data_IF_477780613321
#
_entry.id   IF_477780613321
#
_cell.length_a   1.000
_cell.length_b   1.000
_cell.length_c   1.000
_cell.angle_alpha   90.00
_cell.angle_beta   90.00
_cell.angle_gamma   90.00
#
_symmetry.space_group_name_H-M   'P 1'
#
loop_
_entity.id
_entity.type
_entity.pdbx_description
1 polymer ?
#
# COMPACT_ATOMS: atom_id res chain seq x y z
N UNK A 1 -22.87 29.84 -10.03
CA UNK A 1 -22.12 29.10 -10.84
C UNK A 1 -20.62 30.15 -10.21
N UNK A 2 -20.08 30.09 -9.31
CA UNK A 2 -18.68 30.26 -9.27
C UNK A 2 -17.65 29.39 -8.97
N UNK A 3 -16.43 29.37 -9.77
CA UNK A 3 -15.24 29.32 -9.76
C UNK A 3 -14.82 27.76 -9.39
N UNK A 4 -14.58 26.76 -9.82
CA UNK A 4 -13.42 25.89 -9.46
C UNK A 4 -12.15 26.74 -9.39
N UNK A 5 -11.41 26.46 -8.95
CA UNK A 5 -9.87 26.82 -8.52
C UNK A 5 -9.17 25.60 -8.94
N UNK A 6 -8.63 25.33 -10.20
CA UNK A 6 -8.10 24.40 -10.43
C UNK A 6 -6.65 24.63 -10.27
N UNK A 7 -5.89 24.30 -8.65
CA UNK A 7 -4.63 24.41 -8.52
C UNK A 7 -3.75 23.32 -8.61
N UNK A 8 -3.21 23.42 -9.80
CA UNK A 8 -1.99 23.20 -10.41
C UNK A 8 -0.84 23.17 -9.64
N UNK A 9 -0.11 21.73 -8.89
CA UNK A 9 1.34 22.28 -7.89
C UNK A 9 2.32 21.49 -9.36
N UNK A 10 2.86 22.04 -9.71
CA UNK A 10 4.17 21.91 -10.75
C UNK A 10 5.25 21.90 -9.35
N UNK A 11 5.41 20.81 -9.25
CA UNK A 11 7.00 21.26 -8.40
C UNK A 11 7.98 20.44 -9.45
N UNK A 12 8.81 21.32 -10.31
CA UNK A 12 9.89 20.86 -10.81
C UNK A 12 10.84 21.63 -9.99
N UNK A 13 10.88 20.39 -9.35
CA UNK A 13 12.43 20.58 -8.79
C UNK A 13 13.52 19.50 -8.80
N UNK A 14 14.64 19.95 -9.31
CA UNK A 14 15.64 19.54 -9.25
C UNK A 14 16.31 19.69 -7.95
N UNK A 15 16.32 18.20 -7.21
CA UNK A 15 17.23 17.79 -5.72
C UNK A 15 18.18 17.45 -6.08
N UNK A 16 19.67 18.22 -6.38
CA UNK A 16 20.86 17.38 -6.17
C UNK A 16 20.92 16.43 -4.79
N UNK A 17 20.06 15.32 -4.07
CA UNK A 17 20.42 14.90 -3.32
C UNK A 17 21.84 15.03 -3.01
N UNK A 18 21.61 15.71 -1.15
CA UNK A 18 23.14 15.54 -0.05
C UNK A 18 23.37 13.95 0.30
N UNK A 19 24.24 12.96 -0.06
CA UNK A 19 24.11 12.07 0.60
C UNK A 19 23.91 12.23 2.38
N UNK A 20 22.49 11.73 2.63
CA UNK A 20 22.35 11.64 4.40
C UNK A 20 23.36 10.27 4.49
N UNK A 21 23.96 10.27 5.70
CA UNK A 21 25.01 9.71 6.26
C UNK A 21 24.05 8.82 7.65
N UNK A 22 22.56 8.05 7.33
CA UNK A 22 22.01 6.89 8.10
C UNK A 22 22.67 5.89 6.95
N UNK A 23 23.89 5.04 7.60
CA UNK A 23 23.61 3.71 7.22
C UNK A 23 23.09 2.49 7.93
N UNK A 24 21.56 2.17 6.91
CA UNK A 24 20.84 1.21 7.09
C UNK A 24 21.57 0.48 6.43
N UNK A 25 22.17 -0.85 7.33
CA UNK A 25 22.31 -2.18 6.53
C UNK A 25 21.96 -2.07 5.42
N UNK A 26 22.41 -2.63 4.22
CA UNK A 26 22.41 -1.93 2.67
C UNK A 26 20.74 -2.87 2.39
N UNK A 27 19.60 -1.93 2.27
CA UNK A 27 18.62 -2.69 2.35
C UNK A 27 18.49 -2.64 0.76
N UNK A 28 17.86 -3.84 0.27
CA UNK A 28 18.19 -4.80 -0.47
C UNK A 28 16.70 -6.03 -0.84
N UNK A 29 16.85 -6.02 -2.15
CA UNK A 29 15.32 -6.82 -2.55
C UNK A 29 15.86 -7.24 -3.53
N UNK A 30 15.94 -8.92 -3.98
CA UNK A 30 15.79 -9.37 -5.05
C UNK A 30 14.64 -10.56 -5.14
N UNK A 31 13.93 -11.07 -5.89
CA UNK A 31 13.05 -11.77 -6.36
C UNK A 31 14.16 -12.93 -7.02
N UNK A 32 14.89 -14.03 -6.70
CA UNK A 32 15.53 -14.88 -6.85
C UNK A 32 14.96 -15.90 -7.86
N UNK A 33 13.93 -16.21 -7.31
CA UNK A 33 12.94 -17.54 -8.01
C UNK A 33 11.38 -17.00 -7.86
N UNK A 34 10.20 -17.29 -8.99
CA UNK A 34 8.88 -17.26 -8.83
C UNK A 34 8.45 -18.59 -8.93
N UNK A 35 7.37 -18.84 -8.60
CA UNK A 35 6.51 -20.08 -8.96
C UNK A 35 5.32 -19.56 -8.91
N UNK A 36 4.54 -19.33 -10.58
CA UNK A 36 3.45 -19.47 -10.26
C UNK A 36 2.31 -20.54 -9.55
N UNK A 37 1.13 -20.08 -9.40
CA UNK A 37 0.30 -20.39 -8.25
C UNK A 37 0.63 -22.00 -8.73
N UNK A 38 0.14 -21.97 -9.96
CA UNK A 38 -0.32 -23.87 -10.87
C UNK A 38 1.03 -24.63 -10.03
N UNK A 39 1.78 -24.53 -9.62
CA UNK A 39 2.99 -24.82 -9.02
C UNK A 39 3.70 -25.23 -7.60
N UNK A 40 2.46 -24.00 -7.22
CA UNK A 40 2.91 -24.02 -5.44
C UNK A 40 2.27 -24.91 -4.76
N UNK A 41 2.53 -24.77 -2.83
CA UNK A 41 2.02 -25.79 -2.16
C UNK A 41 1.09 -24.95 -1.48
N UNK A 42 1.04 -23.80 -1.95
CA UNK A 42 -0.08 -22.65 -0.73
C UNK A 42 -1.08 -22.79 -1.75
N UNK A 43 -2.49 -23.17 -1.01
CA UNK A 43 -3.54 -23.43 -1.58
C UNK A 43 -4.57 -22.18 -0.95
N UNK A 44 -4.45 -22.02 -0.02
CA UNK A 44 -4.81 -20.76 0.83
C UNK A 44 -3.90 -20.19 2.06
N UNK A 45 -4.29 -18.62 2.16
CA UNK A 45 -3.79 -17.37 2.87
C UNK A 45 -4.57 -16.47 3.72
N UNK A 46 -4.32 -17.20 5.32
CA UNK A 46 -4.83 -16.88 5.86
C UNK A 46 -4.87 -15.45 6.42
N UNK A 47 -5.68 -14.61 6.90
CA UNK A 47 -5.69 -12.68 7.17
C UNK A 47 -4.33 -12.88 8.10
N UNK A 48 -4.05 -13.44 9.15
CA UNK A 48 -2.89 -13.40 9.83
C UNK A 48 -1.32 -13.57 9.47
N UNK A 49 -1.74 -14.37 8.13
CA UNK A 49 -0.47 -13.99 7.39
C UNK A 49 0.25 -12.53 7.03
N UNK A 50 -0.81 -11.76 6.92
CA UNK A 50 -0.36 -10.04 6.77
C UNK A 50 0.00 -9.34 8.28
N UNK A 51 -0.04 -9.95 9.13
CA UNK A 51 0.10 -9.19 10.80
C UNK A 51 1.64 -9.91 10.96
N UNK A 52 2.51 -9.20 11.28
CA UNK A 52 4.01 -9.48 11.86
C UNK A 52 3.44 -10.43 13.02
N UNK A 53 3.85 -11.67 13.74
CA UNK A 53 3.66 -11.94 15.14
C UNK A 53 4.52 -11.11 16.06
N UNK A 54 5.99 -10.43 15.57
CA UNK A 54 6.54 -10.27 16.55
C UNK A 54 6.42 -8.14 16.93
N UNK A 55 5.76 -7.76 15.90
CA UNK A 55 5.61 -6.15 16.18
C UNK A 55 4.51 -5.51 15.95
N UNK A 56 3.30 -4.93 16.72
CA UNK A 56 2.80 -4.08 15.52
C UNK A 56 3.53 -2.50 15.13
N UNK A 57 4.96 -2.78 15.04
CA UNK A 57 5.94 -2.02 14.35
C UNK A 57 6.71 -2.23 13.19
N UNK A 58 6.52 -1.89 11.87
CA UNK A 58 7.74 -2.32 11.47
C UNK A 58 8.58 -1.18 10.68
N UNK A 59 9.71 -1.17 10.17
CA UNK A 59 10.42 -0.35 9.36
C UNK A 59 10.38 -0.95 8.09
N UNK A 60 10.48 0.13 7.14
CA UNK A 60 10.24 -0.17 5.56
C UNK A 60 11.52 1.13 5.15
N UNK A 61 12.18 0.33 3.96
CA UNK A 61 13.13 1.22 3.32
C UNK A 61 12.68 1.24 1.62
N UNK A 62 12.48 2.31 1.19
CA UNK A 62 12.08 2.73 -0.31
C UNK A 62 13.47 2.09 -1.19
N UNK A 63 13.31 1.59 -2.08
CA UNK A 63 14.48 1.32 -2.57
C UNK A 63 14.90 1.69 -4.19
N UNK A 64 13.41 2.21 -4.52
CA UNK A 64 13.37 3.22 -6.07
C UNK A 64 11.82 3.20 -5.91
N UNK A 65 11.57 4.36 -6.67
CA UNK A 65 10.61 5.36 -6.93
C UNK A 65 10.64 6.83 -6.35
N UNK A 66 9.92 7.53 -6.55
CA UNK A 66 9.92 8.92 -6.10
C UNK A 66 10.08 9.07 -4.68
N UNK A 67 10.76 8.58 -3.83
CA UNK A 67 10.51 8.23 -2.34
C UNK A 67 12.13 7.49 -2.34
N UNK A 68 12.63 7.57 -3.03
CA UNK A 68 14.17 6.95 -2.93
C UNK A 68 14.72 7.03 -1.84
N UNK A 69 15.20 6.00 -1.11
CA UNK A 69 16.20 6.27 0.09
C UNK A 69 15.29 6.67 1.44
N UNK A 70 13.55 7.16 1.10
CA UNK A 70 12.63 7.14 2.20
C UNK A 70 12.75 6.17 3.21
N UNK A 71 12.44 6.81 4.63
CA UNK A 71 12.46 5.15 5.24
C UNK A 71 10.54 5.53 6.13
N UNK A 72 10.18 4.81 6.36
CA UNK A 72 8.49 5.05 6.13
C UNK A 72 8.79 3.70 7.86
N UNK A 73 7.79 3.85 8.98
CA UNK A 73 7.15 3.33 10.25
C UNK A 73 6.15 3.39 9.97
N UNK A 74 5.44 1.83 9.44
CA UNK A 74 4.55 1.51 9.59
C UNK A 74 3.78 1.14 11.37
N UNK A 75 2.98 1.05 11.63
CA UNK A 75 2.47 1.10 12.84
C UNK A 75 1.23 0.38 12.76
N UNK A 76 0.22 -0.54 13.55
CA UNK A 76 -0.84 -1.00 13.59
C UNK A 76 -1.31 -1.24 14.64
N UNK A 77 -2.52 -0.55 14.96
CA UNK A 77 -2.94 -0.81 16.51
C UNK A 77 -4.98 -1.19 15.95
N UNK A 78 -5.26 -1.74 17.13
CA UNK A 78 -6.61 -2.23 17.22
C UNK A 78 -7.56 -1.26 18.78
N UNK A 79 -8.19 -0.61 18.08
CA UNK A 79 -9.04 0.06 18.79
C UNK A 79 -10.20 -0.84 19.81
N UNK A 80 -10.57 -0.24 20.64
CA UNK A 80 -11.80 -0.75 21.50
C UNK A 80 -13.15 -1.36 21.12
N UNK A 81 -13.52 -1.03 20.09
CA UNK A 81 -14.97 -1.27 19.03
C UNK A 81 -14.13 -2.30 17.81
N UNK A 82 -12.94 -2.91 18.22
CA UNK A 82 -12.08 -3.84 17.02
C UNK A 82 -11.94 -2.92 16.03
N UNK A 83 -11.89 -1.84 15.46
CA UNK A 83 -11.78 -0.90 14.14
C UNK A 83 -10.07 -0.95 14.50
N UNK A 84 -9.29 -1.24 13.22
CA UNK A 84 -7.88 -1.50 12.74
C UNK A 84 -7.25 -0.43 12.64
N UNK A 85 -6.17 0.20 12.84
CA UNK A 85 -5.92 1.39 12.10
C UNK A 85 -3.99 1.41 11.97
N UNK A 86 -3.91 1.60 10.52
CA UNK A 86 -2.59 1.47 10.30
C UNK A 86 -1.83 3.12 9.74
N UNK A 87 -0.98 3.06 10.44
CA UNK A 87 -0.51 4.69 10.61
C UNK A 87 0.85 4.74 9.43
N UNK A 88 1.47 4.92 8.52
CA UNK A 88 2.42 4.80 7.54
C UNK A 88 3.18 6.37 7.73
N UNK A 89 4.61 6.57 9.16
CA UNK A 89 4.73 7.74 9.15
C UNK A 89 6.50 7.60 8.18
N UNK A 90 6.79 9.31 7.56
CA UNK A 90 7.91 9.05 7.15
C UNK A 90 8.01 10.47 7.01
N UNK A 91 9.27 11.40 6.29
CA UNK A 91 9.47 12.70 6.51
C UNK A 91 8.63 13.74 6.20
N UNK A 92 6.93 13.38 5.37
CA UNK A 92 6.21 14.18 4.94
C UNK A 92 4.93 13.98 5.55
N UNK A 93 4.71 13.02 6.13
CA UNK A 93 3.53 13.16 7.31
C UNK A 93 3.39 11.72 7.94
N UNK A 94 2.21 11.75 8.06
CA UNK A 94 1.32 10.21 8.38
C UNK A 94 0.38 10.00 7.96
N UNK A 95 0.28 9.20 7.03
CA UNK A 95 -0.52 7.95 6.31
C UNK A 95 -1.82 7.38 7.04
N UNK A 96 -2.70 7.13 7.30
CA UNK A 96 -3.95 6.28 7.70
C UNK A 96 -4.42 5.82 6.89
N UNK A 97 -4.68 4.60 7.08
CA UNK A 97 -5.71 3.34 6.95
C UNK A 97 -6.31 3.08 8.25
N UNK A 98 -7.62 3.49 7.49
CA UNK A 98 -8.89 2.68 8.92
C UNK A 98 -9.59 1.75 8.10
N UNK A 99 -9.63 0.53 8.99
CA UNK A 99 -10.47 -0.88 8.72
C UNK A 99 -11.50 -0.75 9.45
N UNK A 100 -12.42 -1.63 9.13
CA UNK A 100 -13.63 -2.38 10.07
C UNK A 100 -13.76 -3.43 9.93
N UNK A 101 -13.73 -4.45 10.78
CA UNK A 101 -13.96 -5.64 11.20
C UNK A 101 -15.47 -6.25 10.44
N UNK A 102 -15.58 -7.22 9.70
CA UNK A 102 -16.89 -7.83 9.58
C UNK A 102 -16.52 -9.43 9.15
N UNK A 103 -17.66 -9.98 8.79
CA UNK A 103 -17.52 -11.54 8.85
C UNK A 103 -16.46 -11.87 7.45
N UNK A 104 -16.67 -11.21 6.11
CA UNK A 104 -16.35 -11.11 5.21
C UNK A 104 -14.85 -10.62 4.96
N UNK A 105 -13.88 -10.41 6.58
CA UNK A 105 -13.00 -10.02 6.81
C UNK A 105 -12.60 -8.63 6.92
N UNK A 106 -11.64 -7.70 6.61
CA UNK A 106 -11.43 -6.15 6.87
C UNK A 106 -11.84 -5.47 5.49
N UNK A 107 -13.25 -4.11 5.79
CA UNK A 107 -12.75 -3.42 4.74
C UNK A 107 -12.64 -2.12 5.43
N UNK A 108 -11.86 -1.88 4.40
CA UNK A 108 -11.09 -0.22 4.45
C UNK A 108 -12.22 0.96 4.58
N UNK A 109 -12.27 1.70 5.30
CA UNK A 109 -13.28 2.91 5.80
C UNK A 109 -12.43 4.38 4.88
N UNK A 110 -11.59 4.52 5.75
CA UNK A 110 -10.75 5.43 5.09
C UNK A 110 -9.26 5.59 4.94
N UNK A 111 -9.02 6.12 3.82
CA UNK A 111 -7.23 6.28 3.66
C UNK A 111 -7.56 7.67 3.70
N UNK A 112 -6.46 8.14 4.66
CA UNK A 112 -5.83 9.46 4.18
C UNK A 112 -4.04 9.11 4.37
N UNK A 113 -3.57 10.17 3.24
CA UNK A 113 -3.23 10.73 2.59
C UNK A 113 -2.12 12.01 2.77
N UNK A 114 -1.22 12.43 3.82
CA UNK A 114 -0.71 13.42 3.74
C UNK A 114 -0.47 13.99 2.87
N UNK A 115 1.23 13.63 2.11
CA UNK A 115 1.76 14.20 0.90
C UNK A 115 0.75 14.51 -0.31
N UNK A 116 -0.28 13.98 0.10
CA UNK A 116 -1.63 14.18 -1.12
C UNK A 116 -2.59 15.10 -0.55
N UNK A 117 -2.48 15.71 0.80
CA UNK A 117 -3.84 16.58 1.52
C UNK A 117 -4.73 15.97 0.51
N UNK A 118 -4.80 14.25 0.68
CA UNK A 118 -6.19 13.81 0.59
C UNK A 118 -6.87 12.68 1.55
N UNK A 119 -8.08 12.76 2.06
CA UNK A 119 -8.95 11.63 2.64
C UNK A 119 -9.74 11.19 1.91
N UNK A 120 -9.65 9.72 1.64
CA UNK A 120 -10.76 9.44 0.64
C UNK A 120 -11.75 8.26 1.70
N UNK A 121 -12.90 8.37 1.67
CA UNK A 121 -13.81 7.95 2.33
C UNK A 121 -14.38 6.06 1.24
N UNK A 122 -14.98 5.16 1.81
CA UNK A 122 -15.48 4.50 0.84
C UNK A 122 -16.85 3.65 1.41
N UNK A 123 -17.76 4.22 0.99
CA UNK A 123 -19.31 3.42 1.18
C UNK A 123 -19.95 2.72 0.17
N UNK A 124 -20.34 1.55 0.48
CA UNK A 124 -20.09 1.04 1.68
C UNK A 124 -17.88 0.31 1.81
N UNK A 125 -18.08 -0.10 3.29
CA UNK A 125 -16.56 -0.69 2.94
C UNK A 125 -15.96 -0.91 1.71
N UNK A 126 -14.64 -0.61 1.14
CA UNK A 126 -14.07 -1.43 0.14
C UNK A 126 -13.17 -2.46 0.64
N UNK A 127 -12.90 -3.94 0.46
CA UNK A 127 -12.72 -5.00 1.23
C UNK A 127 -11.10 -4.80 1.11
N UNK A 128 -10.34 -4.92 2.21
CA UNK A 128 -8.83 -4.52 2.42
C UNK A 128 -8.49 -5.96 2.40
N UNK A 129 -8.97 -6.98 2.92
CA UNK A 129 -8.43 -8.60 2.96
C UNK A 129 -9.39 -9.49 3.65
N UNK A 130 -10.01 -10.91 3.19
CA UNK A 130 -10.44 -11.59 3.72
C UNK A 130 -10.01 -12.24 4.49
N UNK A 131 -11.05 -13.24 5.67
CA UNK A 131 -10.47 -14.21 6.43
C UNK A 131 -9.51 -15.36 6.13
N UNK A 132 -9.80 -15.80 4.71
CA UNK A 132 -9.05 -16.25 3.98
C UNK A 132 -8.92 -16.12 2.45
N UNK A 133 -7.56 -16.08 1.73
CA UNK A 133 -7.60 -15.98 0.49
C UNK A 133 -7.26 -17.21 -0.02
N UNK A 134 -8.31 -17.95 -0.81
CA UNK A 134 -7.54 -19.00 -1.81
C UNK A 134 -7.00 -18.35 -3.23
N UNK A 135 -5.96 -19.73 -3.23
CA UNK A 135 -5.46 -19.48 -5.08
C UNK A 135 -6.66 -19.60 -6.04
N UNK A 136 -7.63 -20.27 -5.75
CA UNK A 136 -8.55 -20.37 -6.79
C UNK A 136 -9.61 -19.73 -6.92
N UNK A 137 -9.54 -18.52 -6.24
CA UNK A 137 -10.67 -17.79 -6.10
C UNK A 137 -10.01 -16.04 -5.35
N UNK A 138 -10.67 -15.21 -6.55
CA UNK A 138 -10.04 -13.51 -6.58
C UNK A 138 -11.67 -13.23 -5.48
N UNK A 139 -10.70 -12.46 -4.37
CA UNK A 139 -11.45 -11.84 -3.56
C UNK A 139 -11.62 -10.19 -4.30
N UNK A 140 -13.19 -9.96 -4.99
CA UNK A 140 -13.15 -8.85 -5.65
C UNK A 140 -14.40 -7.57 -4.53
N UNK A 141 -14.01 -6.83 -4.66
CA UNK A 141 -15.09 -5.20 -4.17
C UNK A 141 -14.75 -4.13 -4.69
N UNK A 142 -15.91 -3.62 -4.71
CA UNK A 142 -16.17 -2.50 -5.36
C UNK A 142 -17.20 -1.75 -4.58
N UNK A 143 -17.06 0.05 -4.17
CA UNK A 143 -17.31 1.17 -3.28
C UNK A 143 -17.51 2.11 -4.11
N UNK A 144 -18.45 3.31 -3.31
CA UNK A 144 -18.36 4.30 -4.07
C UNK A 144 -17.34 5.05 -3.03
N UNK A 145 -16.63 5.66 -3.95
CA UNK A 145 -15.69 6.70 -3.07
C UNK A 145 -15.57 7.92 -3.15
N UNK A 146 -15.12 9.13 -1.97
CA UNK A 146 -15.33 10.35 -1.82
C UNK A 146 -14.39 10.30 -1.27
N UNK A 147 -13.45 11.70 -2.06
CA UNK A 147 -12.90 12.32 -1.85
C UNK A 147 -12.17 14.14 -1.18
N UNK A 148 -11.85 14.08 -0.05
CA UNK A 148 -12.00 15.55 0.66
C UNK A 148 -10.31 16.16 0.50
N UNK A 149 -10.00 17.01 0.79
CA UNK A 149 -8.95 17.50 1.53
C UNK A 149 -8.83 17.02 2.85
N UNK A 150 -7.67 16.77 3.30
CA UNK A 150 -7.67 16.64 4.82
C UNK A 150 -7.57 18.31 5.27
N UNK A 151 -6.78 19.07 4.87
CA UNK A 151 -6.65 20.60 5.32
C UNK A 151 -7.89 21.47 5.36
N UNK A 152 -8.75 21.07 4.80
CA UNK A 152 -10.30 21.85 4.74
C UNK A 152 -11.14 21.96 5.12
N UNK A 153 -11.20 19.79 4.44
CA UNK A 153 -12.68 18.84 4.21
C UNK A 153 -13.32 18.93 2.98
N UNK A 154 -12.41 20.28 2.40
CA UNK A 154 -13.39 20.30 1.24
C UNK A 154 -13.53 18.87 0.11
N UNK A 155 -14.61 19.12 -0.78
CA UNK A 155 -14.62 18.25 -1.46
C UNK A 155 -13.60 17.93 -2.86
N UNK A 156 -13.25 17.51 -2.94
CA UNK A 156 -12.07 16.79 -4.08
C UNK A 156 -12.63 15.95 -5.44
N UNK A 157 -13.17 14.98 -5.18
CA UNK A 157 -13.58 14.17 -6.15
C UNK A 157 -14.86 13.24 -5.50
N UNK A 158 -15.57 12.90 -6.19
CA UNK A 158 -15.96 11.04 -6.18
C UNK A 158 -16.13 10.29 -7.59
N UNK A 159 -16.46 9.06 -7.00
CA UNK A 159 -16.41 7.72 -7.85
C UNK A 159 -17.05 6.73 -7.62
N UNK A 160 -16.38 5.62 -8.17
CA UNK A 160 -16.26 4.18 -7.50
C UNK A 160 -14.88 3.58 -7.49
N UNK A 161 -14.71 2.64 -7.00
CA UNK A 161 -12.88 1.72 -6.48
C UNK A 161 -13.77 0.79 -6.56
N UNK A 162 -13.13 -0.04 -7.55
CA UNK A 162 -12.92 -1.59 -7.49
C UNK A 162 -11.21 -1.80 -7.00
N UNK A 163 -11.60 -3.16 -5.98
CA UNK A 163 -10.13 -3.82 -5.26
C UNK A 163 -10.50 -5.14 -5.70
N UNK A 164 -9.03 -5.57 -6.61
CA UNK A 164 -9.16 -7.36 -6.72
C UNK A 164 -7.51 -8.03 -5.64
N UNK A 165 -8.14 -8.97 -5.18
CA UNK A 165 -6.89 -9.51 -4.28
C UNK A 165 -6.85 -10.82 -5.04
N UNK A 166 -5.76 -11.09 -5.35
CA UNK A 166 -5.49 -12.80 -5.52
C UNK A 166 -4.22 -13.33 -4.91
N UNK A 167 -3.74 -14.58 -4.33
CA UNK A 167 -3.04 -15.06 -4.42
C UNK A 167 -2.46 -15.57 -5.28
N UNK A 168 -1.00 -15.31 -5.77
CA UNK A 168 -0.34 -15.51 -7.20
C UNK A 168 0.54 -16.62 -7.07
N UNK A 169 1.27 -17.06 -6.15
CA UNK A 169 1.93 -17.61 -6.04
C UNK A 169 2.74 -18.00 -4.62
N UNK A 170 4.11 -18.48 -5.12
CA UNK A 170 5.25 -18.38 -4.16
C UNK A 170 6.61 -18.18 -4.74
N UNK A 171 7.41 -17.22 -4.70
CA UNK A 171 8.68 -16.33 -4.85
C UNK A 171 10.34 -16.80 -3.69
N UNK A 172 10.95 -17.18 -4.05
CA UNK A 172 12.48 -17.44 -3.25
C UNK A 172 12.97 -15.67 -3.76
N UNK A 173 13.03 -14.73 -2.23
CA UNK A 173 13.23 -13.71 -2.26
C UNK A 173 14.23 -13.40 -1.11
N UNK A 174 15.63 -12.27 -1.98
CA UNK A 174 16.26 -12.06 -0.95
C UNK A 174 16.19 -10.83 -0.12
N UNK A 175 15.92 -10.44 0.59
CA UNK A 175 15.64 -9.06 1.49
C UNK A 175 16.75 -9.20 2.68
N UNK A 176 17.76 -7.61 2.53
CA UNK A 176 18.74 -7.14 3.15
C UNK A 176 19.90 -8.45 3.62
N UNK A 177 19.90 -9.03 2.25
CA UNK A 177 20.72 -10.18 2.29
C UNK A 177 20.00 -11.51 2.96
N UNK A 178 18.78 -11.81 2.91
CA UNK A 178 18.67 -13.06 3.59
C UNK A 178 17.84 -13.35 2.67
N UNK A 179 17.83 -14.86 2.45
CA UNK A 179 16.61 -15.48 1.53
C UNK A 179 15.78 -15.80 2.75
N UNK A 180 14.93 -15.78 1.84
CA UNK A 180 13.84 -15.99 2.38
C UNK A 180 12.33 -16.40 1.15
N UNK A 181 11.32 -17.47 2.11
CA UNK A 181 10.25 -18.26 0.79
C UNK A 181 9.11 -17.08 1.29
N UNK A 182 8.03 -16.79 -0.04
CA UNK A 182 7.59 -15.80 0.63
C UNK A 182 6.19 -15.98 -0.34
N UNK A 183 4.88 -16.05 0.67
CA UNK A 183 3.42 -15.63 -0.51
C UNK A 183 3.49 -15.04 -1.11
N UNK A 184 2.94 -14.75 -2.88
CA UNK A 184 3.02 -13.37 -3.39
C UNK A 184 1.79 -13.46 -3.39
N UNK A 185 1.19 -11.92 -3.14
CA UNK A 185 -0.12 -11.61 -3.07
C UNK A 185 -0.47 -10.56 -3.79
N UNK A 186 -1.29 -10.52 -5.31
CA UNK A 186 -1.36 -9.01 -6.12
C UNK A 186 -2.97 -8.48 -5.81
N UNK A 187 -2.56 -7.21 -5.53
CA UNK A 187 -3.80 -6.15 -5.43
C UNK A 187 -3.65 -5.76 -6.48
N UNK A 188 -5.34 -5.37 -7.03
CA UNK A 188 -4.96 -4.60 -8.07
C UNK A 188 -6.37 -3.34 -7.15
N UNK A 189 -5.72 -2.33 -7.58
CA UNK A 189 -7.09 -1.03 -6.72
C UNK A 189 -7.34 -0.31 -8.40
N UNK A 190 -8.66 0.01 -8.90
CA UNK A 190 -8.81 0.68 -9.79
C UNK A 190 -9.81 1.87 -9.34
N UNK A 191 -9.78 3.33 -9.13
CA UNK A 191 -10.32 3.99 -9.29
C UNK A 191 -10.59 4.52 -10.37
N UNK A 192 -12.66 4.99 -10.77
CA UNK A 192 -12.74 6.11 -11.67
C UNK A 192 -13.34 7.28 -10.94
N UNK A 193 -12.72 8.51 -10.83
CA UNK A 193 -13.46 9.18 -10.10
C UNK A 193 -13.87 10.62 -11.63
N UNK A 194 -14.95 11.63 -10.80
CA UNK A 194 -15.39 12.60 -12.30
C UNK A 194 -13.87 12.92 -12.71
N UNK A 195 -12.92 12.94 -12.53
CA UNK A 195 -11.53 13.98 -13.17
C UNK A 195 -10.52 13.08 -13.18
N UNK A 196 -10.78 12.22 -13.13
CA UNK A 196 -9.19 11.24 -12.81
C UNK A 196 -9.39 9.61 -13.30
N UNK A 197 -8.75 8.81 -13.96
CA UNK A 197 -8.95 7.34 -13.55
C UNK A 197 -7.64 6.63 -12.74
N UNK A 198 -7.57 6.12 -11.81
CA UNK A 198 -6.52 5.78 -11.11
C UNK A 198 -6.32 3.87 -11.25
N UNK A 199 -5.53 3.48 -11.54
CA UNK A 199 -5.00 1.86 -11.81
C UNK A 199 -3.75 1.61 -11.25
N UNK A 200 -3.94 1.36 -9.87
CA UNK A 200 -2.58 0.79 -9.38
C UNK A 200 -2.23 -0.79 -9.03
N UNK A 201 -1.15 -1.50 -8.91
CA UNK A 201 -1.31 -3.37 -8.91
C UNK A 201 -0.26 -3.02 -8.21
N UNK A 202 -0.17 -3.71 -7.06
CA UNK A 202 0.54 -4.13 -5.61
C UNK A 202 0.95 -5.28 -6.11
N UNK A 203 2.00 -5.89 -5.91
CA UNK A 203 2.56 -6.78 -5.15
C UNK A 203 3.07 -6.62 -3.48
N UNK A 204 2.53 -7.66 -3.02
CA UNK A 204 2.91 -8.22 -1.68
C UNK A 204 4.23 -9.63 -1.62
N UNK A 205 5.07 -9.52 -0.82
CA UNK A 205 5.61 -10.50 -0.54
C UNK A 205 5.71 -10.82 0.86
N UNK A 206 5.03 -11.65 1.59
CA UNK A 206 4.45 -12.42 2.42
C UNK A 206 5.09 -13.41 3.11
N UNK A 207 5.69 -13.26 4.18
CA UNK A 207 6.32 -14.30 4.89
C UNK A 207 5.93 -14.66 6.07
N UNK A 208 5.35 -16.38 6.19
CA UNK A 208 4.95 -16.36 7.33
C UNK A 208 4.97 -16.24 8.83
N UNK A 209 4.63 -16.26 9.80
CA UNK A 209 4.82 -15.78 10.53
C UNK A 209 5.87 -14.05 10.93
N UNK A 210 6.33 -13.70 9.72
CA UNK A 210 6.82 -12.23 9.57
C UNK A 210 6.02 -11.35 9.32
N UNK A 211 4.88 -11.96 8.29
CA UNK A 211 4.14 -10.66 7.72
C UNK A 211 5.13 -10.22 6.07
N UNK A 212 4.58 -8.98 5.82
CA UNK A 212 5.00 -8.20 4.93
C UNK A 212 6.45 -7.87 4.88
N UNK A 213 7.51 -8.43 4.03
CA UNK A 213 8.50 -8.32 4.20
C UNK A 213 8.91 -7.01 2.72
N UNK A 214 8.30 -7.20 1.69
CA UNK A 214 8.67 -6.51 0.42
C UNK A 214 6.99 -5.94 -0.23
N UNK A 215 7.13 -4.78 -0.71
CA UNK A 215 6.19 -4.45 -1.11
C UNK A 215 6.38 -4.09 -2.98
N UNK A 216 5.59 -4.30 -3.91
CA UNK A 216 6.36 -3.68 -5.06
C UNK A 216 5.22 -3.19 -5.79
N UNK A 217 5.02 -1.24 -6.22
CA UNK A 217 3.97 -1.21 -6.55
C UNK A 217 3.94 -0.35 -8.11
N UNK A 218 3.37 -0.57 -9.01
CA UNK A 218 2.72 0.26 -10.29
C UNK A 218 1.52 1.16 -9.69
N UNK A 219 1.44 2.18 -10.45
CA UNK A 219 0.42 3.07 -10.51
C UNK A 219 0.32 3.70 -11.03
N UNK A 220 -0.64 4.23 -12.57
CA UNK A 220 -1.13 5.22 -13.31
C UNK A 220 -2.03 5.20 -13.14
N UNK A 221 -2.24 7.10 -13.32
CA UNK A 221 -3.50 7.72 -13.23
C UNK A 221 -3.20 8.93 -14.45
N UNK A 222 -4.52 8.68 -15.06
CA UNK A 222 -5.18 9.62 -15.86
C UNK A 222 -5.96 10.64 -15.67
N UNK A 223 -5.41 12.23 -15.96
CA UNK A 223 -6.00 13.18 -15.60
C UNK A 223 -6.74 13.71 -16.70
N UNK A 224 -7.99 13.45 -16.54
CA UNK A 224 -8.98 14.47 -17.66
C UNK A 224 -9.28 13.48 -19.41
N UNK A 225 -8.36 11.76 -19.08
CA UNK A 225 -8.31 11.35 -19.89
C UNK A 225 -6.82 11.57 -21.06
N UNK A 226 -6.22 12.71 -20.28
CA UNK A 226 -5.14 13.03 -21.26
C UNK A 226 -3.75 13.10 -20.88
N UNK A 227 -3.68 13.38 -19.56
CA UNK A 227 -2.20 13.08 -18.69
C UNK A 227 -2.09 11.56 -18.26
N UNK A 228 -1.17 11.19 -18.58
CA UNK A 228 -0.62 9.92 -17.81
C UNK A 228 0.22 10.30 -16.87
N UNK A 229 0.26 10.15 -15.16
CA UNK A 229 1.08 9.88 -14.54
C UNK A 229 1.47 8.15 -14.24
N UNK A 230 2.57 7.61 -14.55
CA UNK A 230 3.04 6.65 -13.65
C UNK A 230 4.12 6.74 -12.99
N UNK A 231 4.08 5.57 -11.62
CA UNK A 231 5.00 5.65 -11.04
C UNK A 231 5.45 4.43 -10.46
N UNK A 232 6.31 4.00 -10.15
CA UNK A 232 6.58 2.61 -9.95
C UNK A 232 7.67 2.64 -8.37
N UNK A 233 7.45 1.58 -7.47
CA UNK A 233 8.12 1.52 -6.11
C UNK A 233 7.99 0.81 -5.38
N UNK A 234 9.36 -0.02 -4.86
CA UNK A 234 9.66 -0.92 -4.30
C UNK A 234 9.77 -0.34 -2.58
N UNK A 235 9.13 -0.98 -2.05
CA UNK A 235 9.58 -0.78 -0.41
C UNK A 235 9.67 -1.94 0.53
N UNK A 236 10.64 -2.03 0.76
CA UNK A 236 11.32 -3.85 1.52
C UNK A 236 11.26 -3.22 3.13
N UNK A 237 10.84 -4.11 4.20
CA UNK A 237 11.21 -4.64 5.40
C UNK A 237 12.60 -4.37 5.57
N UNK A 238 12.98 -3.45 6.39
CA UNK A 238 14.40 -3.50 7.30
C UNK A 238 14.46 -3.91 8.98
N UNK A 239 15.48 -3.96 9.41
CA UNK A 239 15.60 -4.13 10.72
C UNK A 239 15.92 -2.69 11.21
N UNK A 240 14.48 -2.63 12.90
CA UNK A 240 14.27 -1.34 13.37
C UNK A 240 15.60 -1.26 13.60
N UNK A 241 16.28 0.23 12.73
CA UNK A 241 17.23 0.78 13.39
C UNK A 241 17.10 1.42 14.81
N UNK A 242 17.41 1.09 15.78
CA UNK A 242 17.21 1.67 17.46
C UNK A 242 17.59 3.18 17.41
N UNK A 243 16.27 4.31 17.20
CA UNK A 243 16.90 5.47 17.45
C UNK A 243 17.69 5.72 18.92
N UNK A 244 18.94 6.20 18.68
CA UNK A 244 19.27 6.59 19.53
C UNK A 244 18.75 7.78 20.19
#
# INVERSE_FOLDING_TARGET
>A
MRRVALMILLCTGCHTAAPRPHQAATASFAVISAKPYAQSEIHTLPARAFESTDANMATFAVLSGSRDGEIITRRTRTLDDGTMVIEEVDEHGTDRTTLAPTDEGWLMRVVETAREDSSSTFIPGLLWLPPELSSDANATSASAMRVKRLSDASPRARGNATRTIRLVGEAEIKVCGQPLHASVVEIVFEATLTLATARRTTELFLVDGQGIMAERWHERVMMLGLVPRESDEIIVRVATVPTR
#
